data_IF_868466589824
#
_entry.id   IF_868466589824
#
_cell.length_a   1.000
_cell.length_b   1.000
_cell.length_c   1.000
_cell.angle_alpha   90.00
_cell.angle_beta   90.00
_cell.angle_gamma   90.00
#
_symmetry.space_group_name_H-M   'P 1'
#
loop_
_entity.id
_entity.type
_entity.pdbx_description
1 polymer ?
#
# COMPACT_ATOMS: atom_id res chain seq x y z
N UNK A 1 7.97 5.00 -7.50
CA UNK A 1 9.11 5.22 -6.18
C UNK A 1 9.39 6.53 -5.48
N UNK A 2 9.13 6.70 -4.52
CA UNK A 2 9.61 8.09 -4.03
C UNK A 2 10.61 7.98 -2.78
N UNK A 3 11.92 7.80 -3.25
CA UNK A 3 12.62 7.84 -2.33
C UNK A 3 12.86 9.07 -1.44
N UNK A 4 12.82 10.32 -1.02
CA UNK A 4 12.81 10.95 -0.64
C UNK A 4 11.63 11.11 0.80
N UNK A 5 10.57 10.46 0.81
CA UNK A 5 9.78 10.63 1.60
C UNK A 5 10.69 9.50 2.96
N UNK A 6 10.94 7.63 2.40
CA UNK A 6 11.59 7.18 3.21
C UNK A 6 11.91 7.60 4.38
N UNK A 7 11.93 6.77 5.53
CA UNK A 7 12.67 6.69 6.64
C UNK A 7 12.33 8.18 7.24
N UNK A 8 11.00 8.57 7.23
CA UNK A 8 9.96 10.09 7.75
C UNK A 8 9.02 8.66 7.94
N UNK A 9 7.98 10.27 8.46
CA UNK A 9 6.83 9.69 9.09
C UNK A 9 5.99 10.86 7.89
N UNK A 10 4.10 10.05 8.19
CA UNK A 10 3.43 10.80 7.91
C UNK A 10 2.75 12.32 8.62
N UNK A 11 2.87 13.24 7.76
CA UNK A 11 2.48 14.57 9.06
C UNK A 11 1.45 14.04 9.62
N UNK A 12 0.57 14.57 10.61
CA UNK A 12 -0.18 14.34 11.78
C UNK A 12 -0.50 12.90 12.35
N UNK A 13 -0.74 12.06 11.25
CA UNK A 13 -0.77 10.62 12.47
C UNK A 13 0.61 10.11 12.44
N UNK A 14 1.43 10.55 11.60
CA UNK A 14 3.26 9.98 12.02
C UNK A 14 3.33 8.47 12.18
N UNK A 15 2.11 8.18 11.42
CA UNK A 15 2.21 6.56 10.50
C UNK A 15 3.77 6.29 9.51
N UNK A 16 4.86 5.50 10.17
CA UNK A 16 6.01 5.81 9.46
C UNK A 16 6.11 5.77 7.74
N UNK A 17 6.81 6.01 7.52
CA UNK A 17 6.79 5.62 5.91
C UNK A 17 7.95 4.81 5.43
N UNK A 18 7.76 3.22 4.94
CA UNK A 18 8.57 2.52 4.72
C UNK A 18 9.07 2.20 3.17
N UNK A 19 9.99 1.75 2.65
CA UNK A 19 10.28 1.07 1.30
C UNK A 19 8.67 0.18 0.86
N UNK A 20 8.72 -0.04 0.05
CA UNK A 20 7.70 -1.06 -0.66
C UNK A 20 8.35 -2.53 -0.21
N UNK A 21 9.19 -3.26 -0.51
CA UNK A 21 9.86 -4.22 0.04
C UNK A 21 9.33 -4.60 1.44
N UNK A 22 9.33 -3.89 2.35
CA UNK A 22 8.41 -3.67 3.63
C UNK A 22 7.35 -4.48 3.75
N UNK A 23 6.37 -3.67 2.41
CA UNK A 23 4.98 -4.49 2.66
C UNK A 23 5.48 -6.44 2.30
N UNK A 24 5.78 -6.74 1.69
CA UNK A 24 6.19 -8.15 1.67
C UNK A 24 6.48 -9.12 3.22
N UNK A 25 7.70 -8.18 4.11
CA UNK A 25 8.39 -8.55 4.89
C UNK A 25 6.63 -8.51 6.05
N UNK A 26 6.22 -7.69 6.22
CA UNK A 26 4.92 -7.64 7.11
C UNK A 26 3.67 -7.97 6.66
N UNK A 27 3.51 -8.76 5.50
CA UNK A 27 2.21 -9.68 4.92
C UNK A 27 1.13 -9.03 5.98
N UNK A 28 0.71 -7.94 5.96
CA UNK A 28 -0.79 -7.55 6.59
C UNK A 28 -1.80 -8.33 5.84
N UNK A 29 -2.89 -8.73 6.03
CA UNK A 29 -4.26 -8.76 5.72
C UNK A 29 -4.77 -7.93 4.81
N UNK A 30 -4.51 -6.84 5.13
CA UNK A 30 -5.33 -5.60 4.24
C UNK A 30 -4.23 -4.07 3.81
N UNK A 31 -4.31 -3.80 2.95
CA UNK A 31 -3.66 -2.37 2.29
C UNK A 31 -4.67 -1.44 1.79
N UNK A 32 -4.64 -0.02 2.43
CA UNK A 32 -4.95 0.26 2.37
C UNK A 32 -4.44 1.29 1.02
N UNK A 33 -5.17 1.88 -0.03
CA UNK A 33 -4.37 2.10 -1.19
C UNK A 33 -4.76 3.56 -1.17
N UNK A 34 -4.45 4.65 -0.97
CA UNK A 34 -4.54 5.85 -0.79
C UNK A 34 -3.79 6.47 -2.19
N UNK A 35 -3.28 5.91 -2.63
CA UNK A 35 -2.47 6.44 -4.26
C UNK A 35 -3.88 5.63 -5.16
N UNK A 36 -4.89 5.40 -4.71
CA UNK A 36 -6.00 5.18 -5.41
C UNK A 36 -6.23 5.22 -7.20
N UNK A 37 -5.33 6.46 -7.72
CA UNK A 37 -5.91 6.88 -9.10
C UNK A 37 -4.80 5.94 -9.98
N UNK A 38 -3.64 5.05 -9.15
CA UNK A 38 -2.67 4.71 -9.39
C UNK A 38 -2.82 3.09 -9.13
N UNK A 39 -4.29 2.36 -9.37
CA UNK A 39 -4.37 0.96 -8.37
C UNK A 39 -4.07 -0.23 -9.27
N UNK A 40 -4.01 0.04 -10.39
CA UNK A 40 -3.78 -0.80 -11.41
C UNK A 40 -2.12 -1.56 -11.36
N UNK A 41 -1.50 0.10 -11.54
CA UNK A 41 0.06 -0.39 -11.91
C UNK A 41 0.27 -0.82 -9.97
N UNK A 42 0.15 -0.58 -9.17
CA UNK A 42 0.05 -0.86 -7.85
C UNK A 42 -0.06 -1.99 -7.47
N UNK A 43 -1.32 -2.89 -7.98
CA UNK A 43 -1.54 -4.15 -7.87
C UNK A 43 -0.60 -5.02 -9.32
N UNK A 44 -0.44 -4.44 -9.73
CA UNK A 44 0.73 -5.14 -10.81
C UNK A 44 2.03 -5.52 -9.89
N UNK A 45 2.83 -4.12 -9.25
CA UNK A 45 3.41 -4.28 -9.03
C UNK A 45 3.71 -5.01 -7.68
N UNK A 46 2.55 -5.08 -6.29
CA UNK A 46 1.93 -5.94 -6.19
C UNK A 46 1.80 -7.39 -5.83
N UNK A 47 2.23 -8.06 -6.62
CA UNK A 47 1.53 -9.25 -7.06
C UNK A 47 1.84 -10.05 -6.20
N UNK A 48 2.81 -10.07 -6.06
CA UNK A 48 3.56 -11.47 -4.84
C UNK A 48 2.90 -11.27 -3.54
N UNK A 49 2.51 -10.02 -3.12
CA UNK A 49 1.46 -10.07 -1.64
C UNK A 49 0.57 -10.16 -1.88
N UNK A 50 -0.44 -10.07 -3.32
CA UNK A 50 -1.63 -10.62 -3.28
C UNK A 50 -2.13 -11.76 -3.55
N UNK A 51 -0.42 -12.84 -4.19
CA UNK A 51 -0.71 -14.08 -4.49
C UNK A 51 -0.26 -14.93 -3.38
N UNK A 52 0.49 -14.11 -1.66
CA UNK A 52 0.24 -14.53 -0.81
C UNK A 52 -0.92 -14.39 0.07
N UNK A 53 -1.68 -13.74 0.03
CA UNK A 53 -3.03 -13.65 0.11
C UNK A 53 -3.83 -12.28 0.42
N UNK A 54 -2.92 -11.39 0.88
CA UNK A 54 -2.96 -9.65 0.76
C UNK A 54 -4.05 -9.07 0.07
N UNK A 55 -4.86 -8.06 0.41
CA UNK A 55 -6.03 -8.16 0.08
C UNK A 55 -6.03 -6.48 0.05
N UNK A 56 -6.42 -5.70 -1.00
CA UNK A 56 -6.63 -3.97 -1.03
C UNK A 56 -7.89 -3.51 -0.80
N UNK A 57 -7.30 -2.37 -0.12
CA UNK A 57 -9.06 -1.72 0.07
C UNK A 57 -8.30 -0.74 -0.88
N UNK A 58 -9.82 -0.19 -1.78
CA UNK A 58 -10.17 0.82 -2.65
C UNK A 58 -10.85 1.95 -1.43
N UNK A 59 -11.08 3.62 -0.92
CA UNK A 59 -11.45 4.07 -0.47
C UNK A 59 -12.41 4.79 -1.56
N UNK A 60 -12.05 5.04 -2.68
CA UNK A 60 -12.80 6.11 -3.93
C UNK A 60 -13.17 5.29 -5.03
N UNK A 61 -14.49 5.31 -5.48
CA UNK A 61 -15.55 6.21 -5.19
C UNK A 61 -16.24 5.92 -3.93
N UNK A 62 -16.46 4.36 -3.97
CA UNK A 62 -17.06 3.90 -2.45
C UNK A 62 -15.86 2.84 -1.93
N UNK A 63 -15.77 2.79 -1.03
CA UNK A 63 -15.04 1.46 -0.38
C UNK A 63 -15.24 0.56 -0.62
N UNK A 64 -14.10 -0.31 -1.38
CA UNK A 64 -14.13 -1.99 -1.54
C UNK A 64 -12.84 -2.34 -0.92
N UNK A 65 -13.17 -3.83 -1.18
CA UNK A 65 -12.00 -4.52 -0.91
C UNK A 65 -11.50 -5.40 -2.42
N UNK A 66 -10.69 -5.32 -2.62
CA UNK A 66 -10.12 -6.13 -4.01
C UNK A 66 -9.20 -7.09 -3.48
#
# INVERSE_FOLDING_TARGET
RNTHKQGKYMPGQRIPILPPEALLEAQPDYVLVLAWNFFDEIVAQQAEYRARGGKFIVPVPTPRVV
#
